data_IF_206098271441
#
_entry.id   IF_206098271441
#
_cell.length_a   1.000
_cell.length_b   1.000
_cell.length_c   1.000
_cell.angle_alpha   90.00
_cell.angle_beta   90.00
_cell.angle_gamma   90.00
#
_symmetry.space_group_name_H-M   'P 1'
#
loop_
_entity.id
_entity.type
_entity.pdbx_description
1 polymer ?
#
# COMPACT_ATOMS: atom_id res chain seq x y z
N UNK A 1 5.13 9.10 2.19
CA UNK A 1 5.83 8.07 1.96
C UNK A 1 6.20 7.61 0.49
N UNK A 2 7.32 7.39 -0.39
CA UNK A 2 7.93 7.12 -1.41
C UNK A 2 7.49 5.68 -1.71
N UNK A 3 8.19 5.01 -2.81
CA UNK A 3 7.90 4.04 -3.10
C UNK A 3 8.62 3.75 -4.67
N UNK A 4 8.91 2.34 -4.32
CA UNK A 4 9.63 1.45 -5.73
C UNK A 4 8.56 0.69 -6.04
N UNK A 5 8.34 0.31 -7.71
CA UNK A 5 7.24 -0.63 -7.93
C UNK A 5 8.01 -1.34 -9.08
N UNK A 6 7.85 -2.79 -9.30
CA UNK A 6 7.99 -3.90 -9.90
C UNK A 6 6.57 -4.68 -10.58
N UNK A 7 6.05 -4.44 -11.63
CA UNK A 7 6.70 -3.76 -12.77
C UNK A 7 6.80 -2.19 -12.78
N UNK A 8 7.82 -1.72 -13.64
CA UNK A 8 7.72 0.06 -13.26
C UNK A 8 7.00 0.72 -14.04
N UNK A 9 6.81 1.69 -13.36
CA UNK A 9 5.86 2.85 -13.95
C UNK A 9 6.23 2.93 -15.19
N UNK A 10 5.18 2.92 -15.94
CA UNK A 10 5.03 3.80 -17.35
C UNK A 10 3.95 4.72 -17.03
N UNK A 11 4.60 5.95 -17.20
CA UNK A 11 4.10 7.28 -17.25
C UNK A 11 3.69 7.18 -15.72
N UNK A 12 2.45 7.23 -15.20
CA UNK A 12 1.81 7.54 -14.42
C UNK A 12 0.74 6.24 -13.61
N UNK A 13 1.16 5.14 -14.50
CA UNK A 13 0.72 3.98 -14.37
C UNK A 13 1.10 2.30 -13.86
N UNK A 14 1.07 1.06 -13.57
CA UNK A 14 1.75 0.29 -14.30
C UNK A 14 0.77 -0.53 -14.80
N UNK A 15 1.56 -1.61 -15.70
CA UNK A 15 0.83 -2.47 -16.48
C UNK A 15 1.33 -3.73 -16.09
N UNK A 16 0.65 -4.63 -15.44
CA UNK A 16 0.50 -5.74 -15.32
C UNK A 16 -0.55 -7.05 -15.65
N UNK A 17 -0.04 -8.12 -15.90
CA UNK A 17 -1.16 -9.36 -16.40
C UNK A 17 -1.74 -9.94 -15.12
N UNK A 18 -2.92 -10.22 -15.38
CA UNK A 18 -3.78 -11.09 -14.76
C UNK A 18 -2.80 -12.23 -14.40
N UNK A 19 -2.55 -12.42 -13.48
CA UNK A 19 -2.09 -13.64 -12.14
C UNK A 19 -0.98 -13.27 -11.98
N UNK A 20 0.11 -12.41 -12.94
CA UNK A 20 1.40 -12.05 -11.94
C UNK A 20 1.52 -11.60 -10.73
N UNK A 21 2.69 -11.48 -10.30
CA UNK A 21 2.58 -10.51 -8.90
C UNK A 21 3.14 -9.00 -9.28
N UNK A 22 2.50 -8.52 -7.99
CA UNK A 22 2.97 -6.50 -8.37
C UNK A 22 3.75 -6.59 -7.50
N UNK A 23 5.00 -6.51 -6.83
CA UNK A 23 5.88 -6.31 -5.62
C UNK A 23 6.14 -4.79 -5.94
N UNK A 24 5.84 -4.00 -4.48
CA UNK A 24 5.52 -2.81 -4.15
C UNK A 24 6.91 -2.65 -3.16
N UNK A 25 7.46 -1.44 -3.00
CA UNK A 25 8.42 -1.75 -1.95
C UNK A 25 7.79 0.19 -1.26
N UNK A 26 8.03 -0.11 -0.05
CA UNK A 26 7.10 1.88 0.47
C UNK A 26 8.39 1.73 1.44
N UNK A 27 8.66 3.71 1.22
CA UNK A 27 9.85 4.08 2.24
C UNK A 27 8.71 4.95 3.12
N UNK A 28 8.90 4.64 4.56
CA UNK A 28 8.07 5.25 5.05
C UNK A 28 9.27 6.29 5.85
N UNK A 29 8.33 7.33 6.59
CA UNK A 29 9.15 8.91 7.09
C UNK A 29 8.54 8.75 8.21
N UNK A 30 8.87 8.70 9.49
CA UNK A 30 7.95 9.38 10.29
C UNK A 30 8.01 10.79 10.31
N UNK A 31 6.84 11.16 11.11
CA UNK A 31 6.35 12.75 11.26
C UNK A 31 6.05 13.31 12.50
N UNK A 32 5.54 12.10 13.32
CA UNK A 32 4.74 12.32 14.56
C UNK A 32 5.09 11.03 15.27
N UNK A 33 4.83 11.43 16.50
CA UNK A 33 4.99 9.85 17.32
C UNK A 33 3.54 8.84 17.19
N UNK A 34 4.09 8.06 17.15
CA UNK A 34 2.49 7.29 16.97
C UNK A 34 2.22 6.31 18.06
N UNK A 35 0.84 6.40 18.70
CA UNK A 35 0.45 5.95 20.24
C UNK A 35 0.10 4.65 19.83
N UNK A 36 0.16 3.73 18.54
CA UNK A 36 -0.04 2.33 19.08
C UNK A 36 1.43 2.22 17.97
N UNK A 37 0.84 0.73 17.60
CA UNK A 37 1.48 -0.44 16.66
C UNK A 37 0.65 -0.62 15.36
N UNK A 38 1.11 0.06 14.31
CA UNK A 38 -0.73 -0.02 13.12
C UNK A 38 0.44 -0.98 12.43
N UNK A 39 -1.01 -1.32 11.63
CA UNK A 39 -0.62 -2.25 11.00
C UNK A 39 -0.51 -1.58 9.32
N UNK A 40 0.05 -1.87 8.49
CA UNK A 40 0.39 -0.99 7.13
C UNK A 40 -0.91 -2.60 6.46
N UNK A 41 -1.17 -1.68 5.27
CA UNK A 41 -2.32 -2.14 4.48
C UNK A 41 -1.52 -1.75 2.86
N UNK A 42 -1.99 -2.35 1.80
CA UNK A 42 -1.62 -2.52 0.75
C UNK A 42 -2.82 -2.81 0.02
N UNK A 43 -3.44 -2.14 -0.99
CA UNK A 43 -4.74 -2.62 -1.79
C UNK A 43 -5.27 -2.12 -2.49
N UNK A 44 -5.29 -3.17 -3.50
CA UNK A 44 -5.52 -3.11 -5.33
C UNK A 44 -7.15 -2.75 -5.49
N UNK A 45 -7.78 -1.83 -5.52
CA UNK A 45 -9.35 -1.44 -5.37
C UNK A 45 -9.78 -0.69 -6.89
N UNK A 46 -10.69 -1.16 -7.47
CA UNK A 46 -11.29 -1.05 -8.25
C UNK A 46 -13.03 -1.02 -8.18
N UNK A 47 -13.52 -1.52 -9.30
CA UNK A 47 -15.39 -1.80 -9.71
C UNK A 47 -15.46 -3.21 -8.10
N UNK A 48 -16.43 -2.85 -7.77
CA UNK A 48 -17.27 -3.73 -6.32
C UNK A 48 -16.88 -5.41 -7.04
N UNK A 49 -16.63 -5.62 -6.35
CA UNK A 49 -15.90 -7.34 -6.16
C UNK A 49 -17.29 -7.70 -5.44
N UNK A 50 -17.71 -8.63 -6.37
CA UNK A 50 -18.90 -9.58 -5.69
C UNK A 50 -18.77 -10.98 -5.22
N UNK A 51 -17.64 -11.17 -4.78
CA UNK A 51 -17.16 -11.69 -3.82
C UNK A 51 -17.19 -11.51 -2.56
N UNK A 52 -16.74 -10.50 -2.52
CA UNK A 52 -16.58 -9.81 -0.88
C UNK A 52 -17.54 -8.27 -0.70
N UNK A 53 -17.99 -8.02 -1.86
CA UNK A 53 -19.11 -6.98 -1.38
C UNK A 53 -18.31 -5.35 -1.66
N UNK A 54 -16.97 -5.41 -1.92
CA UNK A 54 -16.21 -4.38 -1.62
C UNK A 54 -15.33 -3.98 -2.83
N UNK A 55 -14.73 -2.84 -2.56
CA UNK A 55 -13.98 -2.40 -4.21
C UNK A 55 -12.75 -3.26 -3.87
N UNK A 56 -12.60 -4.07 -2.77
CA UNK A 56 -11.22 -4.80 -2.89
C UNK A 56 -10.58 -6.16 -3.45
N UNK A 57 -10.12 -6.37 -4.28
CA UNK A 57 -9.48 -7.20 -5.29
C UNK A 57 -7.74 -7.98 -5.16
N UNK A 58 -7.10 -7.17 -4.47
CA UNK A 58 -5.94 -8.01 -3.61
C UNK A 58 -5.33 -7.08 -2.67
N UNK A 59 -4.38 -7.36 -1.37
CA UNK A 59 -4.20 -6.36 -0.57
C UNK A 59 -3.18 -7.89 -0.03
N UNK A 60 -1.97 -7.11 1.14
CA UNK A 60 -0.48 -7.04 1.41
C UNK A 60 -0.87 -6.47 2.96
N UNK A 61 -1.28 -6.70 3.53
CA UNK A 61 -1.41 -6.22 4.60
C UNK A 61 -0.44 -6.85 6.17
N UNK A 62 0.32 -5.72 6.59
CA UNK A 62 1.84 -6.37 7.85
C UNK A 62 2.17 -5.33 8.34
N UNK A 63 2.61 -5.88 9.55
CA UNK A 63 3.01 -4.65 10.49
C UNK A 63 4.43 -4.27 9.87
N UNK A 64 4.97 -3.05 9.49
CA UNK A 64 5.85 -2.59 9.04
C UNK A 64 7.35 -3.77 9.32
N UNK A 65 8.02 -3.91 8.28
CA UNK A 65 8.66 -4.93 8.59
C UNK A 65 8.74 -6.41 9.31
N UNK A 66 7.40 -6.53 9.22
CA UNK A 66 6.94 -7.76 9.65
C UNK A 66 7.12 -7.86 10.86
N UNK A 67 6.91 -6.89 11.64
CA UNK A 67 6.83 -6.69 12.84
C UNK A 67 8.28 -6.24 13.52
N UNK A 68 9.43 -6.19 13.13
CA UNK A 68 10.65 -5.64 13.42
C UNK A 68 10.73 -4.05 13.65
N UNK A 69 9.97 -3.61 12.70
CA UNK A 69 9.96 -2.27 12.85
C UNK A 69 8.24 -1.47 13.45
N UNK A 70 8.31 -1.69 14.46
CA UNK A 70 6.53 -1.24 14.69
C UNK A 70 6.85 0.35 14.98
N UNK A 71 5.54 0.60 14.62
CA UNK A 71 5.45 2.42 14.45
C UNK A 71 5.22 3.11 15.52
N UNK A 72 5.12 2.53 16.99
CA UNK A 72 5.36 3.34 18.17
C UNK A 72 7.14 3.69 18.45
N UNK A 73 7.93 2.72 18.08
CA UNK A 73 9.22 3.27 18.43
C UNK A 73 9.74 4.13 16.96
N UNK A 74 9.09 4.20 16.19
CA UNK A 74 9.39 4.95 14.85
C UNK A 74 10.12 6.43 15.39
N UNK A 75 9.50 7.63 16.45
CA UNK A 75 9.69 8.24 17.14
C UNK A 75 11.74 8.37 17.77
N UNK A 76 11.76 7.45 18.30
CA UNK A 76 13.53 7.03 18.37
C UNK A 76 14.60 6.82 16.98
N UNK A 77 13.73 7.11 15.88
CA UNK A 77 14.68 6.99 15.04
C UNK A 77 15.36 8.73 14.58
N UNK A 78 16.16 8.95 14.07
CA UNK A 78 16.84 10.17 13.73
C UNK A 78 15.79 10.66 12.83
N UNK A 79 15.84 11.93 12.73
CA UNK A 79 14.85 12.73 11.74
C UNK A 79 14.95 12.44 10.22
N UNK A 80 14.62 12.17 9.40
CA UNK A 80 14.86 12.10 7.86
C UNK A 80 15.28 9.91 7.26
N UNK A 81 15.03 9.32 8.81
CA UNK A 81 15.17 8.19 8.57
C UNK A 81 14.29 7.13 7.91
N UNK A 82 14.54 6.75 6.50
CA UNK A 82 13.67 6.11 5.60
C UNK A 82 13.74 4.74 6.15
N UNK A 83 12.03 4.06 6.41
CA UNK A 83 12.20 2.69 6.30
C UNK A 83 11.65 1.80 5.48
N UNK A 84 12.83 0.87 4.60
CA UNK A 84 12.21 0.41 3.60
C UNK A 84 11.27 -0.73 4.44
N UNK A 85 10.28 -1.40 3.24
CA UNK A 85 9.66 -2.32 3.52
C UNK A 85 8.39 -3.01 2.30
N UNK A 86 8.77 -4.03 2.05
CA UNK A 86 8.47 -4.64 0.96
C UNK A 86 7.20 -5.31 0.92
N UNK A 87 6.02 -5.36 0.00
CA UNK A 87 5.12 -5.65 0.02
C UNK A 87 4.77 -6.40 -1.56
N UNK A 88 3.84 -7.53 -1.43
CA UNK A 88 3.79 -8.34 -3.11
C UNK A 88 2.25 -8.53 -2.72
N UNK A 89 1.14 -8.42 -4.06
CA UNK A 89 -0.05 -8.37 -4.09
C UNK A 89 0.22 -9.46 -5.60
N UNK A 90 -0.35 -10.48 -5.13
CA UNK A 90 -0.62 -11.64 -5.88
C UNK A 90 -2.08 -11.31 -6.79
N UNK A 91 -2.48 -11.14 -8.31
CA UNK A 91 -3.02 -10.84 -8.77
C UNK A 91 -4.27 -12.07 -9.71
N UNK A 92 -3.44 -12.96 -9.14
CA UNK A 92 -4.42 -14.46 -9.24
C UNK A 92 -5.95 -14.37 -9.26
N UNK A 93 -6.70 -14.24 -10.15
CA UNK A 93 -7.89 -14.01 -9.69
C UNK A 93 -8.37 -12.82 -10.10
N UNK A 94 -7.57 -11.69 -10.47
CA UNK A 94 -8.04 -10.38 -11.02
C UNK A 94 -8.28 -9.91 -12.29
N UNK A 95 -9.47 -9.73 -12.25
CA UNK A 95 -9.91 -9.32 -14.17
C UNK A 95 -9.16 -8.52 -14.44
N UNK A 96 -8.98 -8.38 -15.87
CA UNK A 96 -8.05 -7.21 -16.81
C UNK A 96 -9.66 -6.01 -16.13
N UNK A 97 -8.86 -5.06 -15.54
CA UNK A 97 -9.78 -3.77 -15.20
C UNK A 97 -8.59 -2.25 -15.13
N UNK A 98 -9.01 -1.21 -14.85
CA UNK A 98 -8.06 -0.33 -13.82
C UNK A 98 -8.52 -0.31 -12.80
N UNK A 99 -7.51 -0.39 -11.64
CA UNK A 99 -7.47 -0.55 -10.82
C UNK A 99 -6.56 0.52 -9.75
N UNK A 100 -6.42 1.06 -8.58
CA UNK A 100 -6.37 2.07 -7.65
C UNK A 100 -5.26 1.32 -7.03
N UNK A 101 -4.24 1.71 -6.57
CA UNK A 101 -3.17 0.84 -5.62
C UNK A 101 -2.99 2.07 -4.55
N UNK A 102 -3.64 1.47 -3.49
CA UNK A 102 -4.00 2.31 -2.08
C UNK A 102 -2.87 2.00 -1.09
N UNK A 103 -2.54 2.61 -0.62
CA UNK A 103 -1.60 2.16 0.85
C UNK A 103 -1.72 3.10 2.47
N UNK A 104 -2.15 2.56 3.34
CA UNK A 104 -2.84 3.40 4.29
C UNK A 104 -2.00 2.73 5.67
N UNK A 105 -2.19 3.18 6.83
CA UNK A 105 -2.43 2.15 8.15
C UNK A 105 -3.56 2.08 9.11
N UNK A 106 -3.72 1.31 10.02
CA UNK A 106 -4.62 1.09 10.89
C UNK A 106 -4.31 0.63 12.25
N UNK A 107 -5.27 0.50 13.48
CA UNK A 107 -4.61 -0.09 14.46
C UNK A 107 -5.46 -1.65 14.24
N UNK A 108 -5.12 -2.92 14.48
CA UNK A 108 -5.33 -3.84 14.30
C UNK A 108 -6.50 -3.97 15.43
N UNK A 109 -6.06 -3.32 16.69
CA UNK A 109 -6.54 -4.11 17.75
C UNK A 109 -8.36 -3.00 17.50
N UNK A 110 -8.78 -1.99 16.56
CA UNK A 110 -9.97 -1.34 16.54
C UNK A 110 -10.49 -1.18 15.36
N UNK A 111 -9.55 -1.18 14.15
CA UNK A 111 -9.70 -1.44 12.99
C UNK A 111 -9.84 0.02 12.10
N UNK A 112 -9.43 1.22 13.40
CA UNK A 112 -9.67 2.46 13.07
C UNK A 112 -8.06 2.79 12.28
N UNK A 113 -8.62 3.20 11.28
CA UNK A 113 -7.46 3.96 9.98
C UNK A 113 -6.54 4.96 10.73
N UNK A 114 -5.45 5.21 10.61
CA UNK A 114 -4.86 6.79 10.96
C UNK A 114 -4.18 7.69 9.24
N UNK A 115 -4.66 8.67 9.65
CA UNK A 115 -4.01 9.59 8.79
C UNK A 115 -2.78 9.50 8.15
N UNK A 116 -2.82 9.06 6.97
CA UNK A 116 -1.08 9.62 6.45
C UNK A 116 -0.95 10.91 5.15
N UNK A 117 0.58 11.27 5.02
CA UNK A 117 0.70 12.15 4.17
C UNK A 117 1.41 11.33 2.72
N UNK A 118 1.32 11.36 1.44
CA UNK A 118 1.98 11.34 0.36
C UNK A 118 3.03 13.11 0.59
N UNK A 119 4.35 12.64 0.74
CA UNK A 119 5.42 13.61 0.32
C UNK A 119 5.44 14.08 -1.06
N UNK A 120 5.08 13.72 -1.84
CA UNK A 120 5.12 13.62 -2.97
C UNK A 120 4.28 14.61 -3.81
N UNK A 121 3.15 13.96 -3.68
CA UNK A 121 1.92 14.82 -4.09
C UNK A 121 1.20 15.81 -3.14
N UNK A 122 1.50 15.98 -1.29
CA UNK A 122 1.19 16.37 -0.67
C UNK A 122 -0.31 16.04 0.03
N UNK A 123 -0.89 14.59 -0.74
CA UNK A 123 -2.31 14.17 -0.83
C UNK A 123 -1.97 13.43 0.93
N UNK A 124 -3.31 13.56 1.60
CA UNK A 124 -3.30 13.41 3.19
C UNK A 124 -5.25 12.67 3.26
N UNK A 125 -4.73 11.58 4.23
CA UNK A 125 -6.39 11.02 4.15
C UNK A 125 -5.95 9.53 4.99
N UNK A 126 -6.85 8.77 5.36
CA UNK A 126 -7.15 7.61 6.11
C UNK A 126 -6.42 6.06 4.57
N UNK A 127 -6.39 6.96 3.45
CA UNK A 127 -5.55 5.75 2.36
C UNK A 127 -5.06 6.81 1.31
N UNK A 128 -4.49 6.81 0.98
CA UNK A 128 -3.19 7.36 0.05
C UNK A 128 -3.47 6.63 -1.40
N UNK A 129 -3.37 6.91 -2.19
CA UNK A 129 -3.68 6.56 -3.67
C UNK A 129 -2.20 6.89 -4.43
N UNK A 130 -1.89 6.02 -4.67
CA UNK A 130 -0.10 5.91 -5.19
C UNK A 130 0.01 5.71 -6.84
N UNK A 131 -0.98 5.44 -7.15
CA UNK A 131 -0.82 4.87 -8.55
C UNK A 131 -1.41 4.20 -9.56
N UNK A 132 -2.13 4.03 -10.37
CA UNK A 132 -3.47 3.34 -10.96
C UNK A 132 -2.20 1.89 -11.51
N UNK A 133 -3.35 0.85 -11.35
CA UNK A 133 -2.81 -0.57 -11.91
C UNK A 133 -4.01 -1.12 -13.22
N UNK A 134 -3.20 -0.96 -14.27
CA UNK A 134 -3.95 -1.39 -15.34
C UNK A 134 -3.52 -2.85 -15.58
N UNK A 135 -4.59 -3.91 -15.20
CA UNK A 135 -4.13 -5.56 -15.18
C UNK A 135 -4.73 -5.62 -16.34
N UNK A 136 -3.75 -6.54 -17.34
CA UNK A 136 -4.13 -6.83 -18.77
C UNK A 136 -4.38 -8.46 -18.70
N UNK A 137 -5.38 -8.96 -19.98
CA UNK A 137 -5.45 -9.86 -19.98
C UNK A 137 -4.45 -11.01 -19.69
N UNK A 138 -4.14 -12.18 -19.55
CA UNK A 138 -3.24 -13.58 -19.55
C UNK A 138 -3.00 -13.70 -21.13
N UNK A 139 -1.79 -13.86 -20.93
CA UNK A 139 -1.34 -14.46 -22.66
C UNK A 139 -2.38 -15.53 -23.26
#
# INVERSE_FOLDING_TARGET
VGYDVSPPMQRDRVLVRSGERLRLILYWTPFARAPADYTAFVHLEGPLNPATGTPLWAQDDHPPQHGRAPTSQWHVWPAGTLLRDVYTLDLTGVPPDTYALRVGMYNPRTGVRVALRDADTDQAGDAVALFEVVVLPEP
#
